data_IF_042422872852
#
_entry.id   IF_042422872852
#
_cell.length_a   1.000
_cell.length_b   1.000
_cell.length_c   1.000
_cell.angle_alpha   90.00
_cell.angle_beta   90.00
_cell.angle_gamma   90.00
#
_symmetry.space_group_name_H-M   'P 1'
#
loop_
_entity.id
_entity.type
_entity.pdbx_description
1 polymer ?
#
# COMPACT_ATOMS: atom_id res chain seq x y z
N UNK A 1 6.60 52.26 -7.08
CA UNK A 1 5.88 50.80 -7.62
C UNK A 1 6.43 49.90 -7.21
N UNK A 2 5.64 49.24 -6.12
CA UNK A 2 5.92 48.13 -5.28
C UNK A 2 5.21 48.03 -3.96
N UNK A 3 3.69 48.34 -4.25
CA UNK A 3 2.56 47.43 -3.48
C UNK A 3 1.91 47.44 -4.04
N UNK A 4 1.91 46.08 -4.41
CA UNK A 4 0.67 45.00 -4.73
C UNK A 4 1.39 43.40 -4.32
N UNK A 5 1.54 43.24 -3.63
CA UNK A 5 0.82 40.79 -3.28
C UNK A 5 1.04 40.61 -0.84
N UNK A 6 0.19 41.62 -0.54
CA UNK A 6 -0.50 41.07 0.35
C UNK A 6 -2.23 40.65 0.32
N UNK A 7 -1.97 39.49 -0.42
CA UNK A 7 -3.33 38.84 -0.36
C UNK A 7 -3.24 37.63 0.51
N UNK A 8 -3.12 37.94 1.67
CA UNK A 8 -3.62 37.36 2.99
C UNK A 8 -4.94 36.47 2.32
N UNK A 9 -5.28 35.59 1.70
CA UNK A 9 -6.17 35.00 1.24
C UNK A 9 -5.83 33.61 3.16
N UNK A 10 -6.83 34.07 4.18
CA UNK A 10 -7.09 33.15 4.97
C UNK A 10 -7.55 32.37 4.48
N UNK A 11 -7.20 31.10 3.82
CA UNK A 11 -7.65 29.90 3.71
C UNK A 11 -8.27 29.67 4.58
N UNK A 12 -9.40 29.78 5.42
CA UNK A 12 -10.62 28.81 6.31
C UNK A 12 -9.57 27.07 5.94
N UNK A 13 -8.58 26.68 6.76
CA UNK A 13 -8.46 25.30 6.30
C UNK A 13 -8.98 25.24 8.04
N UNK A 14 -9.89 23.94 7.79
CA UNK A 14 -10.51 23.72 8.99
C UNK A 14 -9.91 23.88 9.77
N UNK A 15 -9.39 23.88 11.56
CA UNK A 15 -8.70 24.31 12.48
C UNK A 15 -8.38 23.35 13.06
N UNK A 16 -8.89 21.82 12.18
CA UNK A 16 -8.28 20.55 12.89
C UNK A 16 -7.27 19.74 12.18
N UNK A 17 -7.65 20.40 10.95
CA UNK A 17 -6.14 19.42 9.78
C UNK A 17 -4.84 19.95 9.84
N UNK A 18 -4.38 20.66 10.69
CA UNK A 18 -2.53 21.25 10.35
C UNK A 18 -2.31 20.60 11.66
N UNK A 19 -2.55 20.20 12.76
CA UNK A 19 -1.82 19.83 13.74
C UNK A 19 -2.25 18.32 14.60
N UNK A 20 -2.82 17.46 13.79
CA UNK A 20 -3.35 16.02 14.03
C UNK A 20 -2.32 14.76 12.82
N UNK A 21 -1.30 14.27 13.09
CA UNK A 21 -0.71 13.89 12.68
C UNK A 21 -0.77 12.36 12.23
N UNK A 22 -1.93 11.83 12.81
CA UNK A 22 -2.45 11.32 13.42
C UNK A 22 -3.88 10.87 13.06
N UNK A 23 -3.95 10.91 11.47
CA UNK A 23 -5.55 10.69 10.97
C UNK A 23 -5.18 9.58 10.11
N UNK A 24 -3.81 9.31 9.82
CA UNK A 24 -3.82 8.28 9.40
C UNK A 24 -2.55 7.31 10.05
N UNK A 25 -2.88 6.07 10.59
CA UNK A 25 -1.46 4.69 10.85
C UNK A 25 -1.26 3.90 10.09
N UNK A 26 -0.16 3.32 10.44
CA UNK A 26 0.53 2.12 9.88
C UNK A 26 0.90 1.36 10.99
N UNK A 27 0.28 -0.26 10.81
CA UNK A 27 0.28 -1.62 11.93
C UNK A 27 1.24 -2.30 10.99
N UNK A 28 2.46 -2.40 11.66
CA UNK A 28 3.27 -3.75 11.05
C UNK A 28 2.50 -5.15 12.06
N UNK A 29 2.47 -6.36 11.26
CA UNK A 29 1.85 -7.27 12.01
C UNK A 29 2.85 -8.39 11.94
N UNK A 30 3.36 -8.95 13.34
CA UNK A 30 4.40 -9.82 12.65
C UNK A 30 5.87 -9.71 12.56
N UNK A 31 6.46 -10.48 12.02
CA UNK A 31 7.81 -10.16 11.60
C UNK A 31 8.41 -9.17 10.47
N UNK A 32 7.82 -9.95 9.27
CA UNK A 32 7.89 -9.17 8.03
C UNK A 32 6.90 -7.59 8.47
N UNK A 33 5.83 -7.68 8.97
CA UNK A 33 5.58 -6.33 9.09
C UNK A 33 5.88 -5.00 9.93
N UNK A 34 6.64 -5.61 11.17
CA UNK A 34 6.98 -4.77 11.77
C UNK A 34 8.71 -4.81 11.67
N UNK A 35 9.65 -5.35 10.27
CA UNK A 35 10.24 -4.76 9.74
C UNK A 35 9.74 -4.06 8.36
N UNK A 36 8.90 -3.82 7.80
CA UNK A 36 8.48 -2.91 6.75
C UNK A 36 8.24 -1.78 7.45
N UNK A 37 7.58 -1.73 8.76
CA UNK A 37 7.32 -0.73 9.22
C UNK A 37 7.80 0.46 10.50
N UNK A 38 9.59 -0.71 10.71
CA UNK A 38 10.73 0.00 11.29
C UNK A 38 11.70 0.63 10.42
N UNK A 39 11.46 0.11 8.96
CA UNK A 39 12.15 0.67 8.31
C UNK A 39 11.77 1.97 7.52
N UNK A 40 10.35 1.91 7.16
CA UNK A 40 9.69 3.24 7.39
C UNK A 40 9.74 4.40 8.35
N UNK A 41 9.75 3.93 9.66
CA UNK A 41 10.15 4.75 10.83
C UNK A 41 11.51 4.99 10.41
N UNK A 42 12.55 4.57 10.08
CA UNK A 42 14.07 5.36 9.93
C UNK A 42 13.76 5.47 8.57
N UNK A 43 13.02 5.93 7.99
CA UNK A 43 13.04 6.57 6.69
C UNK A 43 12.26 7.96 6.78
N UNK A 44 11.59 8.42 8.13
CA UNK A 44 11.21 9.38 8.45
C UNK A 44 10.58 9.82 7.64
N UNK A 45 9.27 8.67 7.18
CA UNK A 45 8.06 8.63 6.61
C UNK A 45 7.00 9.95 7.54
N UNK A 46 7.33 10.65 6.68
CA UNK A 46 6.10 11.71 7.46
C UNK A 46 4.43 11.45 6.87
N UNK A 47 3.69 11.98 8.16
CA UNK A 47 2.00 12.69 7.48
C UNK A 47 1.68 10.66 7.92
N UNK A 48 2.26 9.90 9.31
CA UNK A 48 1.56 8.99 9.43
C UNK A 48 2.14 8.65 10.95
N UNK A 49 1.33 7.84 11.88
CA UNK A 49 1.84 7.55 12.97
C UNK A 49 1.94 5.60 12.89
N UNK A 50 3.26 5.24 13.60
CA UNK A 50 3.25 4.04 13.86
C UNK A 50 3.49 3.02 14.99
N UNK A 51 3.03 1.87 14.43
CA UNK A 51 2.31 0.91 15.47
C UNK A 51 3.21 -0.25 14.81
N UNK A 52 3.67 -0.94 15.95
CA UNK A 52 4.11 -2.52 15.82
C UNK A 52 3.64 -3.41 16.88
N UNK A 53 3.32 -4.63 16.29
CA UNK A 53 2.60 -5.93 16.83
C UNK A 53 2.99 -7.27 16.67
N UNK A 54 3.52 -7.67 17.10
CA UNK A 54 4.16 -9.10 17.20
C UNK A 54 4.00 -10.38 18.36
N UNK A 55 3.81 -11.50 17.99
CA UNK A 55 4.03 -12.27 19.49
C UNK A 55 5.60 -12.96 19.84
N UNK A 56 6.52 -12.01 19.29
CA UNK A 56 7.45 -12.44 19.70
C UNK A 56 7.93 -11.29 20.33
N UNK A 57 8.16 -11.30 21.46
CA UNK A 57 8.68 -9.95 21.97
C UNK A 57 10.67 -9.81 21.98
N UNK A 58 11.49 -10.35 21.35
CA UNK A 58 12.71 -10.10 21.12
C UNK A 58 12.58 -9.44 19.44
N UNK A 59 11.88 -10.19 18.56
CA UNK A 59 11.41 -9.11 17.16
C UNK A 59 11.03 -7.98 17.37
N UNK A 60 10.02 -7.78 18.55
CA UNK A 60 9.17 -6.41 18.90
C UNK A 60 10.34 -5.33 19.78
N UNK A 61 11.23 -6.20 19.99
CA UNK A 61 12.31 -5.33 21.67
C UNK A 61 13.03 -4.66 19.95
N UNK A 62 13.67 -5.42 19.10
CA UNK A 62 14.26 -5.03 18.00
C UNK A 62 14.48 -3.62 17.19
N UNK A 63 12.87 -3.69 17.61
CA UNK A 63 12.13 -2.20 16.10
C UNK A 63 11.94 -1.20 17.09
N UNK A 64 12.38 -0.19 16.43
CA UNK A 64 12.60 1.31 16.62
C UNK A 64 11.49 2.23 16.59
N UNK A 65 10.50 1.43 16.33
CA UNK A 65 8.67 2.60 16.63
C UNK A 65 8.86 2.34 18.07
N UNK A 66 8.36 3.53 18.29
CA UNK A 66 7.71 3.84 19.63
C UNK A 66 6.34 2.83 20.27
N UNK A 67 5.53 2.54 19.26
CA UNK A 67 4.61 2.34 19.78
C UNK A 67 4.36 0.90 19.82
N UNK A 68 4.49 0.25 20.82
CA UNK A 68 4.77 -1.78 20.52
C UNK A 68 3.67 -2.06 21.05
N UNK A 69 2.97 -3.33 20.24
CA UNK A 69 1.94 -3.95 20.99
C UNK A 69 2.30 -5.32 20.69
N UNK A 70 2.60 -6.02 22.48
CA UNK A 70 3.03 -7.64 22.51
C UNK A 70 1.76 -8.15 22.40
N UNK A 71 1.44 -9.69 21.68
CA UNK A 71 0.39 -10.40 21.23
C UNK A 71 1.05 -11.58 22.49
N UNK A 72 -0.11 -11.83 23.23
CA UNK A 72 0.08 -12.71 24.49
C UNK A 72 1.33 -12.79 25.07
N UNK A 73 1.88 -13.72 25.52
CA UNK A 73 3.17 -13.62 26.15
C UNK A 73 4.39 -13.89 26.00
N UNK A 74 4.66 -13.32 24.48
CA UNK A 74 5.77 -13.04 24.16
C UNK A 74 7.22 -14.19 23.28
N UNK A 75 6.50 -15.32 23.47
CA UNK A 75 6.57 -16.48 23.24
C UNK A 75 6.65 -16.59 21.12
N UNK A 76 6.13 -16.08 20.44
CA UNK A 76 6.18 -16.07 18.75
C UNK A 76 4.62 -17.15 18.79
N UNK A 77 4.05 -17.08 17.73
CA UNK A 77 3.30 -17.58 17.02
C UNK A 77 3.79 -19.29 16.26
N UNK A 78 4.99 -19.58 16.38
CA UNK A 78 5.63 -21.03 15.77
C UNK A 78 5.07 -21.39 14.45
N UNK A 79 5.34 -20.56 13.60
CA UNK A 79 4.42 -20.43 11.76
C UNK A 79 3.28 -21.05 12.20
N UNK A 80 2.47 -21.06 13.49
CA UNK A 80 0.58 -21.45 13.54
C UNK A 80 -0.38 -20.24 12.97
N UNK A 81 -1.08 -19.75 12.06
CA UNK A 81 -1.98 -18.57 12.10
C UNK A 81 -2.67 -18.67 12.99
N UNK A 82 -3.46 -20.20 13.84
CA UNK A 82 -4.25 -20.28 14.70
C UNK A 82 -3.97 -19.77 15.93
N UNK A 83 -2.40 -19.68 16.19
CA UNK A 83 -1.88 -18.51 17.78
C UNK A 83 -1.92 -17.51 17.48
N UNK A 84 -1.38 -17.30 16.54
CA UNK A 84 -1.77 -15.61 16.27
C UNK A 84 -2.63 -14.91 16.18
N UNK A 85 -3.82 -15.16 15.69
CA UNK A 85 -5.53 -15.31 16.07
C UNK A 85 -5.83 -14.98 17.13
N UNK A 86 -5.50 -16.18 17.86
CA UNK A 86 -6.08 -16.27 19.46
C UNK A 86 -5.43 -15.09 20.41
N UNK A 87 -3.99 -14.72 19.86
CA UNK A 87 -3.27 -13.82 20.44
C UNK A 87 -3.32 -12.45 20.62
N UNK A 88 -3.90 -12.14 18.94
CA UNK A 88 -4.55 -10.84 18.84
C UNK A 88 -5.75 -11.10 19.34
N UNK A 89 -6.97 -11.85 19.43
CA UNK A 89 -8.18 -11.61 20.21
C UNK A 89 -7.96 -11.38 21.73
N UNK A 90 -6.74 -12.30 22.13
CA UNK A 90 -6.42 -12.12 23.78
C UNK A 90 -6.25 -10.43 24.33
N UNK A 91 -5.52 -10.09 23.15
CA UNK A 91 -5.12 -8.59 23.08
C UNK A 91 -6.12 -7.33 22.64
N UNK A 92 -7.00 -7.61 22.16
CA UNK A 92 -7.88 -6.77 21.13
C UNK A 92 -8.59 -5.43 21.81
N UNK A 93 -8.36 -4.83 23.02
CA UNK A 93 -8.92 -4.16 23.89
C UNK A 93 -7.49 -2.71 23.36
N UNK A 94 -6.43 -3.40 24.12
CA UNK A 94 -4.98 -2.75 23.86
C UNK A 94 -4.91 -2.60 22.18
N UNK A 95 -5.07 -3.65 21.17
CA UNK A 95 -5.15 -2.98 19.75
C UNK A 95 -6.23 -2.14 19.33
N UNK A 96 -7.27 -1.91 19.82
CA UNK A 96 -8.13 -1.14 19.03
C UNK A 96 -8.45 -0.08 20.06
N UNK A 97 -7.82 0.08 21.75
CA UNK A 97 -7.09 1.61 22.02
C UNK A 97 -6.38 2.44 21.22
N UNK A 98 -5.20 1.89 20.94
CA UNK A 98 -3.96 2.19 19.37
C UNK A 98 -4.34 2.52 18.59
N UNK A 99 -5.56 1.87 17.44
CA UNK A 99 -5.69 1.61 16.35
C UNK A 99 -6.74 2.83 16.45
N UNK A 100 -7.50 3.34 17.53
CA UNK A 100 -8.80 4.51 17.23
C UNK A 100 -8.17 5.59 18.08
N UNK A 101 -7.07 5.68 18.71
CA UNK A 101 -6.61 6.55 18.84
C UNK A 101 -6.57 7.88 18.24
N UNK A 102 -6.39 9.31 18.51
CA UNK A 102 -6.54 10.64 17.64
C UNK A 102 -7.43 10.67 16.92
N UNK A 103 -8.54 9.98 16.64
CA UNK A 103 -9.22 9.91 15.58
C UNK A 103 -9.20 9.19 14.63
N UNK A 104 -8.28 8.50 14.38
CA UNK A 104 -7.64 7.68 13.02
C UNK A 104 -8.98 7.53 12.16
N UNK A 105 -8.74 7.52 11.25
CA UNK A 105 -9.55 7.61 9.71
C UNK A 105 -8.93 6.47 8.81
N UNK A 106 -7.79 6.56 8.91
CA UNK A 106 -7.22 5.01 7.70
C UNK A 106 -6.31 4.63 8.62
N UNK A 107 -6.52 3.47 8.22
CA UNK A 107 -5.58 2.20 8.79
C UNK A 107 -4.86 1.27 7.47
N UNK A 108 -3.44 1.50 7.13
CA UNK A 108 -2.67 0.87 6.92
C UNK A 108 -2.11 -0.59 8.04
N UNK A 109 -2.43 -1.69 7.40
CA UNK A 109 -1.97 -3.48 7.66
C UNK A 109 -0.78 -3.57 6.86
N UNK A 110 0.25 -3.80 7.59
CA UNK A 110 1.04 -4.57 6.87
C UNK A 110 1.99 -5.85 7.58
N UNK A 111 1.90 -6.74 6.77
CA UNK A 111 1.92 -8.29 7.48
C UNK A 111 2.57 -9.20 5.90
N UNK A 112 3.74 -9.45 6.69
CA UNK A 112 4.44 -10.69 5.54
C UNK A 112 3.35 -12.20 5.83
N UNK A 113 2.87 -12.44 4.93
CA UNK A 113 2.07 -14.05 4.80
C UNK A 113 2.68 -14.79 5.26
N UNK A 114 2.16 -16.36 5.63
CA UNK A 114 2.92 -17.28 5.59
C UNK A 114 3.30 -17.81 7.03
N UNK A 115 3.37 -16.75 7.29
CA UNK A 115 4.14 -16.77 9.05
C UNK A 115 2.41 -16.85 10.14
N UNK A 116 3.14 -17.61 11.65
CA UNK A 116 2.26 -17.22 11.98
C UNK A 116 1.38 -16.28 12.74
N UNK A 117 1.60 -15.05 13.03
CA UNK A 117 1.57 -13.86 13.27
C UNK A 117 0.81 -13.14 12.30
N UNK A 118 1.44 -12.77 11.70
CA UNK A 118 1.38 -11.98 10.40
C UNK A 118 0.04 -12.64 9.68
N UNK A 119 -0.06 -13.92 9.19
CA UNK A 119 -1.56 -14.30 8.72
C UNK A 119 -2.54 -14.31 9.65
N UNK A 120 -2.18 -14.74 10.78
CA UNK A 120 -3.06 -15.18 11.17
C UNK A 120 -3.78 -13.74 12.44
N UNK A 121 -2.75 -13.13 12.54
CA UNK A 121 -3.63 -11.36 13.50
C UNK A 121 -4.16 -10.43 12.70
N UNK A 122 -3.18 -10.66 11.54
CA UNK A 122 -3.81 -9.23 10.46
C UNK A 122 -5.09 -9.19 10.16
N UNK A 123 -6.06 -10.15 9.86
CA UNK A 123 -7.68 -10.18 9.47
C UNK A 123 -8.58 -9.97 10.85
N UNK A 124 -7.72 -10.02 11.95
CA UNK A 124 -8.43 -9.36 13.54
C UNK A 124 -8.23 -8.19 13.41
N UNK A 125 -7.37 -7.60 13.50
CA UNK A 125 -6.52 -6.24 13.69
C UNK A 125 -7.43 -5.77 12.73
N UNK A 126 -7.42 -6.04 11.23
CA UNK A 126 -8.00 -5.40 9.94
C UNK A 126 -9.98 -5.88 10.30
N UNK A 127 -10.07 -6.45 10.72
CA UNK A 127 -11.77 -6.30 11.18
C UNK A 127 -12.06 -5.48 12.06
N UNK A 128 -11.55 -5.53 13.32
CA UNK A 128 -11.81 -4.17 14.29
C UNK A 128 -11.47 -2.66 13.87
N UNK A 129 -10.66 -2.60 13.73
CA UNK A 129 -10.55 -1.28 12.37
C UNK A 129 -11.66 -1.42 11.25
N UNK A 130 -12.02 -2.15 10.30
CA UNK A 130 -13.28 -1.53 9.78
C UNK A 130 -14.58 -1.48 10.23
N UNK A 131 -14.78 -2.51 11.67
CA UNK A 131 -16.09 -2.43 12.14
C UNK A 131 -16.04 -1.04 13.12
N UNK A 132 -14.82 -0.52 13.44
CA UNK A 132 -14.54 1.27 13.73
C UNK A 132 -14.95 1.95 12.70
N UNK A 133 -15.07 1.79 11.42
CA UNK A 133 -15.92 2.80 10.40
C UNK A 133 -14.47 3.29 9.46
N UNK A 134 -12.93 3.03 10.15
CA UNK A 134 -11.80 3.05 9.91
C UNK A 134 -11.45 2.85 8.19
N UNK A 135 -11.11 3.38 7.15
CA UNK A 135 -10.54 2.99 6.22
C UNK A 135 -9.76 2.23 5.90
N UNK A 136 -9.98 0.69 5.91
CA UNK A 136 -8.75 -0.24 5.88
C UNK A 136 -7.99 -0.51 4.78
N UNK A 137 -7.18 -0.14 4.51
CA UNK A 137 -5.60 -0.85 3.50
C UNK A 137 -5.08 -1.86 4.14
N UNK A 138 -5.21 -3.36 3.65
CA UNK A 138 -3.86 -4.29 3.57
C UNK A 138 -2.80 -4.21 2.59
N UNK A 139 -1.64 -4.08 3.17
CA UNK A 139 -0.68 -4.21 2.21
C UNK A 139 -0.06 -5.69 2.33
N UNK A 140 0.29 -6.27 2.18
CA UNK A 140 0.77 -7.44 2.47
C UNK A 140 2.23 -8.75 1.43
N UNK A 141 2.43 -9.39 1.54
CA UNK A 141 3.95 -9.99 0.76
C UNK A 141 3.12 -11.40 0.47
N UNK A 142 3.09 -12.10 -0.39
CA UNK A 142 3.51 -13.24 -0.69
C UNK A 142 5.01 -14.05 -0.29
N UNK A 143 5.47 -15.28 0.37
CA UNK A 143 6.60 -15.50 0.22
C UNK A 143 6.81 -15.74 -0.76
N UNK A 144 8.40 -16.16 -1.11
CA UNK A 144 9.19 -16.80 -1.98
C UNK A 144 9.12 -18.24 -2.12
N UNK A 145 8.49 -18.78 -3.42
CA UNK A 145 8.91 -20.36 -3.96
C UNK A 145 9.19 -21.34 -3.06
N UNK A 146 10.49 -20.40 -2.76
CA UNK A 146 11.47 -21.17 -2.50
C UNK A 146 11.30 -21.75 -0.72
N UNK A 147 10.18 -20.62 -0.08
CA UNK A 147 10.28 -20.83 1.39
C UNK A 147 8.95 -22.26 1.69
N UNK A 148 8.76 -22.64 0.62
CA UNK A 148 8.08 -24.13 0.50
C UNK A 148 6.66 -23.74 0.56
N UNK A 149 5.89 -24.99 -0.48
CA UNK A 149 4.73 -24.95 -0.23
C UNK A 149 3.48 -24.43 0.94
N UNK A 150 3.78 -25.31 1.97
CA UNK A 150 3.26 -25.32 2.94
C UNK A 150 2.70 -23.70 3.45
N UNK A 151 3.90 -22.81 3.26
CA UNK A 151 3.54 -21.59 3.74
C UNK A 151 3.34 -20.59 2.65
N UNK A 152 3.30 -20.91 1.60
CA UNK A 152 2.62 -20.33 0.27
C UNK A 152 0.82 -20.63 0.41
N UNK A 153 0.57 -21.93 1.20
CA UNK A 153 -0.49 -22.35 1.22
C UNK A 153 -1.55 -21.58 2.02
N UNK A 154 -0.71 -20.94 3.39
CA UNK A 154 -1.05 -20.76 4.53
C UNK A 154 -1.05 -19.12 4.22
N UNK A 155 -0.39 -18.68 3.48
CA UNK A 155 -0.86 -17.16 2.58
C UNK A 155 -1.61 -16.88 2.19
N UNK A 156 -1.94 -17.99 1.22
CA UNK A 156 -3.19 -17.81 0.48
C UNK A 156 -4.37 -17.72 1.00
N UNK A 157 -4.69 -19.12 2.15
CA UNK A 157 -5.90 -18.58 3.45
C UNK A 157 -5.93 -17.51 3.62
N UNK A 158 -4.77 -16.89 4.55
CA UNK A 158 -4.39 -15.61 5.30
C UNK A 158 -4.72 -14.14 4.24
N UNK A 159 -4.37 -14.24 3.34
CA UNK A 159 -4.95 -13.34 2.51
C UNK A 159 -6.60 -13.22 1.70
N UNK A 160 -7.18 -14.62 1.47
CA UNK A 160 -8.48 -14.47 1.76
C UNK A 160 -9.41 -14.06 2.50
N UNK A 161 -8.80 -14.79 4.08
CA UNK A 161 -9.73 -14.04 5.05
C UNK A 161 -9.51 -12.55 5.24
N UNK A 162 -8.16 -12.10 5.27
CA UNK A 162 -7.96 -10.62 5.19
C UNK A 162 -9.03 -9.43 4.07
N UNK A 163 -8.60 -10.19 3.03
CA UNK A 163 -9.88 -9.47 1.99
C UNK A 163 -11.18 -8.97 2.42
N UNK A 164 -11.99 -10.23 3.48
CA UNK A 164 -12.97 -10.25 3.47
C UNK A 164 -13.10 -9.02 5.04
N UNK A 165 -12.43 -8.37 5.30
CA UNK A 165 -11.93 -7.64 6.28
C UNK A 165 -11.26 -6.63 6.04
N UNK A 166 -10.96 -6.28 4.82
CA UNK A 166 -9.95 -4.31 4.72
C UNK A 166 -11.34 -4.36 3.51
N UNK A 167 -11.16 -2.62 3.37
CA UNK A 167 -11.41 -1.95 2.29
C UNK A 167 -10.88 -2.28 0.90
N UNK A 168 -9.62 -1.99 0.88
CA UNK A 168 -8.49 -2.32 -0.14
C UNK A 168 -7.60 -3.10 0.49
N UNK A 169 -6.87 -4.42 -0.47
CA UNK A 169 -6.05 -4.96 -0.49
C UNK A 169 -4.79 -4.84 -1.55
N UNK A 170 -3.29 -4.72 -1.15
CA UNK A 170 -2.62 -4.63 -1.90
C UNK A 170 -1.44 -6.18 -1.41
N UNK A 171 -1.54 -6.83 -2.60
CA UNK A 171 -0.86 -8.28 -2.25
C UNK A 171 0.25 -7.51 -3.49
N UNK A 172 1.69 -7.71 -2.74
CA UNK A 172 2.93 -7.96 -3.19
C UNK A 172 3.39 -9.51 -3.73
N UNK A 173 4.00 -9.63 -4.89
CA UNK A 173 4.68 -11.04 -4.73
C UNK A 173 6.02 -10.87 -4.41
N UNK A 174 6.79 -11.27 -3.21
CA UNK A 174 8.16 -11.40 -3.30
C UNK A 174 8.67 -12.12 -4.46
N UNK A 175 8.34 -12.85 -5.10
CA UNK A 175 9.06 -13.66 -6.44
C UNK A 175 9.18 -12.56 -7.52
N UNK A 176 8.05 -11.44 -7.48
CA UNK A 176 8.49 -10.12 -8.65
C UNK A 176 9.62 -9.42 -7.98
N UNK A 177 10.79 -9.15 -6.70
CA UNK A 177 11.99 -9.12 -7.14
C UNK A 177 12.58 -9.58 -7.48
N UNK A 178 13.09 -11.16 -8.04
CA UNK A 178 13.60 -11.94 -9.16
C UNK A 178 13.74 -10.59 -10.23
N UNK A 179 12.98 -10.27 -10.72
CA UNK A 179 12.86 -9.80 -11.65
C UNK A 179 13.68 -8.32 -11.56
N UNK A 180 13.29 -7.44 -10.67
CA UNK A 180 14.39 -6.42 -10.91
C UNK A 180 15.77 -7.04 -9.72
N UNK A 181 16.02 -7.42 -8.84
CA UNK A 181 16.85 -7.53 -8.31
C UNK A 181 17.67 -9.05 -8.45
N UNK A 182 17.38 -9.49 -9.17
CA UNK A 182 17.75 -11.12 -9.35
C UNK A 182 19.23 -11.37 -9.47
N UNK A 183 20.21 -10.28 -9.97
CA UNK A 183 21.82 -10.36 -9.62
C UNK A 183 22.29 -9.30 -8.02
N UNK A 184 21.32 -9.39 -7.14
CA UNK A 184 21.54 -8.85 -5.83
C UNK A 184 22.01 -10.11 -5.08
N UNK A 185 23.09 -9.44 -3.88
CA UNK A 185 23.23 -10.72 -3.40
C UNK A 185 21.81 -11.08 -2.11
N UNK A 186 21.55 -12.23 -1.43
CA UNK A 186 20.18 -12.29 -0.95
C UNK A 186 20.14 -11.29 0.24
N UNK A 187 20.84 -10.81 1.13
CA UNK A 187 21.53 -10.31 2.07
C UNK A 187 21.01 -8.44 1.49
N UNK A 188 20.98 -8.20 0.39
CA UNK A 188 20.53 -6.78 -0.05
C UNK A 188 19.33 -7.03 -0.60
N UNK A 189 18.61 -8.33 -1.33
CA UNK A 189 17.48 -8.47 -1.76
C UNK A 189 16.10 -8.45 -0.47
N UNK A 190 16.77 -8.81 0.52
CA UNK A 190 15.66 -8.82 1.44
C UNK A 190 15.14 -7.71 2.15
N UNK A 191 15.86 -6.72 2.19
CA UNK A 191 15.74 -5.58 2.30
C UNK A 191 15.11 -4.75 1.42
N UNK A 192 14.86 -5.13 0.27
CA UNK A 192 13.94 -4.59 -0.90
C UNK A 192 12.69 -4.89 -1.03
N UNK A 193 12.08 -5.89 -0.08
CA UNK A 193 10.68 -6.42 0.22
C UNK A 193 10.12 -4.77 1.25
N UNK A 194 10.93 -4.35 2.41
CA UNK A 194 11.12 -3.24 3.05
C UNK A 194 10.26 -2.13 2.42
N UNK A 195 11.27 -2.27 1.74
CA UNK A 195 11.18 -0.57 0.26
C UNK A 195 9.86 -0.58 -0.10
N UNK A 196 9.68 -1.87 -1.04
CA UNK A 196 8.39 -1.82 -1.81
C UNK A 196 6.64 -1.61 -0.78
N UNK A 197 6.80 -2.57 0.07
CA UNK A 197 6.01 -2.08 1.49
C UNK A 197 5.89 -0.35 1.54
N UNK A 198 7.58 0.11 1.54
CA UNK A 198 7.02 1.38 2.17
C UNK A 198 6.35 2.45 1.06
N UNK A 199 6.84 1.96 0.42
CA UNK A 199 6.83 2.92 -0.96
C UNK A 199 5.23 2.55 -1.13
N UNK A 200 4.98 1.64 -1.35
CA UNK A 200 3.26 1.66 -1.58
C UNK A 200 2.28 2.05 -0.18
N UNK A 201 2.69 2.33 0.85
CA UNK A 201 1.95 3.13 2.07
C UNK A 201 2.55 4.63 1.88
N UNK A 202 4.00 4.82 1.87
CA UNK A 202 4.09 6.60 1.22
C UNK A 202 3.52 6.93 0.58
N UNK A 203 3.52 6.48 -0.66
CA UNK A 203 2.45 6.71 -2.11
C UNK A 203 1.55 7.48 -1.75
N UNK A 204 0.54 6.44 -0.92
CA UNK A 204 -0.91 6.89 -0.79
C UNK A 204 -0.77 7.92 0.64
N UNK A 205 -0.05 7.85 1.30
CA UNK A 205 -0.16 9.38 2.05
C UNK A 205 0.47 10.18 1.36
N UNK A 206 1.32 10.31 0.97
CA UNK A 206 2.11 11.06 -0.02
C UNK A 206 0.97 12.05 -0.47
N UNK A 207 0.38 11.47 -1.76
CA UNK A 207 -0.78 11.82 -2.27
C UNK A 207 -2.06 12.38 -1.08
N UNK A 208 -2.46 11.96 0.15
CA UNK A 208 -2.99 12.49 0.94
C UNK A 208 -2.83 14.12 1.97
N UNK A 209 -1.33 13.47 1.97
CA UNK A 209 -0.46 15.33 3.03
C UNK A 209 -0.41 16.22 2.31
N UNK A 210 0.35 16.24 0.52
CA UNK A 210 1.00 16.91 -0.16
C UNK A 210 -0.34 17.76 -0.53
N UNK A 211 -0.11 19.13 -0.53
CA UNK A 211 -1.07 20.26 -1.11
C UNK A 211 -0.42 20.18 -2.37
N UNK A 212 -1.19 19.39 -3.82
CA UNK A 212 -1.16 19.88 -5.33
C UNK A 212 -1.46 21.19 -5.34
N UNK A 213 -1.07 21.23 -6.94
CA UNK A 213 -1.95 21.85 -7.78
C UNK A 213 -3.32 21.97 -8.25
N UNK A 214 -3.61 20.88 -8.70
CA UNK A 214 -4.67 19.94 -8.57
C UNK A 214 -4.74 19.27 -7.15
N UNK A 215 -5.53 19.03 -6.12
CA UNK A 215 -5.35 18.17 -5.20
C UNK A 215 -6.52 17.08 -5.52
N UNK A 216 -5.79 16.07 -5.00
CA UNK A 216 -6.82 14.87 -4.70
C UNK A 216 -7.30 14.92 -3.17
N UNK A 217 -8.73 14.87 -2.56
CA UNK A 217 -8.81 15.22 -1.46
C UNK A 217 -9.22 13.70 -0.62
N UNK A 218 -8.79 13.67 0.84
CA UNK A 218 -9.27 12.30 1.60
C UNK A 218 -10.26 12.00 1.32
N UNK A 219 -11.41 11.93 0.84
CA UNK A 219 -12.78 12.27 0.49
C UNK A 219 -12.88 11.33 -0.65
N UNK A 220 -12.03 11.76 -1.74
CA UNK A 220 -11.98 11.51 -3.49
C UNK A 220 -10.91 9.60 -2.85
N UNK A 221 -9.85 9.28 -1.97
CA UNK A 221 -9.27 8.22 -1.92
C UNK A 221 -10.10 7.29 -0.90
N UNK A 222 -11.05 7.84 -0.21
CA UNK A 222 -11.68 6.93 0.89
C UNK A 222 -12.75 6.28 -0.07
N UNK A 223 -13.33 7.00 -1.20
CA UNK A 223 -14.72 6.69 -1.59
C UNK A 223 -14.22 5.54 -2.67
N UNK A 224 -12.69 5.85 -3.06
CA UNK A 224 -12.51 5.00 -4.05
C UNK A 224 -12.15 3.27 -3.70
N UNK A 225 -11.33 3.46 -2.17
CA UNK A 225 -10.12 2.21 -1.67
C UNK A 225 -11.84 1.81 -1.24
N UNK A 226 -12.80 2.76 -0.45
CA UNK A 226 -13.51 1.66 0.27
C UNK A 226 -14.11 0.64 -0.28
N UNK A 227 -14.29 -0.56 0.32
CA UNK A 227 -14.97 -1.53 -0.41
C UNK A 227 -14.85 -2.21 -1.67
N UNK A 228 -13.79 -2.29 -2.05
CA UNK A 228 -12.86 -1.70 -3.56
C UNK A 228 -12.31 -3.41 -4.01
N UNK A 229 -11.97 -4.24 -2.99
CA UNK A 229 -11.17 -5.33 -3.32
C UNK A 229 -10.15 -5.04 -3.30
N UNK A 230 -9.73 -5.77 -4.69
CA UNK A 230 -7.87 -5.75 -4.58
C UNK A 230 -7.63 -4.45 -5.23
N UNK A 231 -6.78 -3.81 -4.86
CA UNK A 231 -5.90 -2.61 -5.07
C UNK A 231 -4.75 -2.50 -5.93
N UNK A 232 -3.84 -2.22 -6.97
CA UNK A 232 -2.67 -2.25 -7.34
C UNK A 232 -2.06 -1.02 -7.08
N UNK A 233 -1.37 -1.01 -6.61
CA UNK A 233 -0.39 0.60 -6.92
C UNK A 233 0.87 0.45 -8.19
N UNK A 234 1.33 1.01 -8.23
CA UNK A 234 2.57 1.67 -8.95
C UNK A 234 3.33 3.20 -9.06
N UNK A 235 4.55 3.18 -8.68
CA UNK A 235 5.26 4.53 -8.86
C UNK A 235 6.60 4.24 -9.44
N UNK A 236 6.67 5.48 -10.53
CA UNK A 236 7.88 5.50 -10.75
C UNK A 236 8.20 7.14 -10.95
N UNK A 237 9.75 7.51 -11.48
CA UNK A 237 9.86 8.17 -11.83
C UNK A 237 10.84 7.98 -12.72
N UNK A 238 11.36 9.15 -13.81
CA UNK A 238 11.81 9.43 -14.83
C UNK A 238 12.63 11.10 -14.71
N UNK A 239 13.92 11.44 -15.16
CA UNK A 239 14.53 12.29 -15.19
C UNK A 239 15.55 12.21 -16.50
N UNK A 240 15.98 13.93 -16.71
CA UNK A 240 16.66 13.92 -17.94
C UNK A 240 15.44 13.88 -19.50
N UNK A 241 16.25 14.12 -20.58
CA UNK A 241 15.54 14.06 -22.05
C UNK A 241 14.01 13.05 -22.03
N UNK A 242 14.19 12.15 -21.41
CA UNK A 242 13.52 10.54 -21.68
C UNK A 242 12.55 11.09 -20.37
N UNK A 243 12.38 11.79 -19.63
CA UNK A 243 11.74 11.73 -18.27
C UNK A 243 10.19 11.07 -17.85
N UNK A 244 9.61 11.67 -19.50
CA UNK A 244 8.16 11.54 -19.25
C UNK A 244 8.03 9.70 -19.75
N UNK A 245 8.61 9.31 -20.77
CA UNK A 245 8.75 7.79 -21.30
C UNK A 245 8.98 7.03 -19.92
N UNK A 246 9.94 7.56 -19.13
CA UNK A 246 10.73 6.68 -18.05
C UNK A 246 9.84 6.56 -16.88
N UNK A 247 9.10 7.83 -16.13
CA UNK A 247 8.63 8.17 -15.64
C UNK A 247 6.97 6.94 -15.60
N UNK A 248 6.46 6.84 -16.81
CA UNK A 248 5.52 6.24 -17.21
C UNK A 248 5.66 4.86 -17.61
N UNK A 249 6.85 4.59 -18.14
CA UNK A 249 7.51 3.05 -17.68
C UNK A 249 7.54 2.36 -16.68
N UNK A 250 8.17 3.14 -15.82
CA UNK A 250 8.82 2.71 -14.24
C UNK A 250 7.55 2.64 -13.00
N UNK A 251 6.92 3.54 -13.59
CA UNK A 251 5.15 3.10 -13.21
C UNK A 251 4.45 2.33 -13.41
N UNK A 252 4.16 1.78 -14.78
CA UNK A 252 3.15 0.93 -14.95
C UNK A 252 3.67 -0.25 -15.63
N UNK A 253 5.15 -0.57 -15.62
CA UNK A 253 6.10 -1.95 -15.44
C UNK A 253 6.81 -2.51 -14.37
N UNK A 254 5.74 -1.75 -13.69
CA UNK A 254 6.47 -2.01 -12.12
C UNK A 254 6.49 -3.12 -11.67
N UNK A 255 6.97 -3.85 -10.71
CA UNK A 255 6.43 -5.49 -10.38
C UNK A 255 5.20 -5.58 -9.81
N UNK A 256 4.83 -4.15 -9.06
CA UNK A 256 3.78 -4.36 -8.41
C UNK A 256 2.38 -4.47 -8.97
N UNK A 257 2.41 -3.96 -10.58
CA UNK A 257 1.33 -4.02 -11.55
C UNK A 257 1.41 -5.02 -12.75
N UNK A 258 2.57 -5.33 -12.79
CA UNK A 258 2.83 -6.41 -13.96
C UNK A 258 2.22 -6.85 -14.34
N UNK A 259 1.60 -7.70 -13.58
CA UNK A 259 0.71 -8.70 -13.25
C UNK A 259 -0.93 -8.96 -14.18
N UNK A 260 -1.17 -7.30 -13.56
CA UNK A 260 -2.51 -7.35 -14.00
C UNK A 260 -3.09 -6.55 -15.41
N UNK A 261 -4.26 -6.81 -15.92
CA UNK A 261 -4.78 -5.72 -17.23
C UNK A 261 -5.26 -4.85 -16.51
N UNK A 262 -4.56 -3.36 -16.69
CA UNK A 262 -5.31 -1.97 -15.94
C UNK A 262 -6.33 -1.51 -16.56
N UNK A 263 -6.70 -1.97 -18.02
CA UNK A 263 -7.57 -1.68 -18.39
C UNK A 263 -9.21 -2.22 -18.35
N UNK A 264 -8.72 -2.87 -17.26
CA UNK A 264 -10.07 -3.50 -16.31
C UNK A 264 -10.39 -3.10 -15.08
N UNK A 265 -9.90 -2.25 -14.58
CA UNK A 265 -9.91 -1.39 -13.33
C UNK A 265 -11.22 -0.30 -13.58
N UNK A 266 -11.54 -0.33 -12.33
CA UNK A 266 -13.39 0.72 -12.36
C UNK A 266 -12.42 1.82 -12.06
N UNK A 267 -11.53 2.02 -10.86
CA UNK A 267 -11.31 3.27 -10.48
C UNK A 267 -9.34 3.45 -10.90
N UNK A 268 -8.60 4.79 -11.48
CA UNK A 268 -7.84 5.23 -11.66
C UNK A 268 -7.40 6.05 -10.82
N UNK A 269 -6.77 6.33 -9.45
CA UNK A 269 -5.84 7.46 -9.51
C UNK A 269 -4.74 7.54 -10.09
N UNK A 270 -4.03 9.15 -10.69
CA UNK A 270 -2.71 9.38 -10.83
C UNK A 270 -3.01 10.69 -10.17
N UNK A 271 -1.54 10.67 -9.49
CA UNK A 271 -0.74 11.74 -8.65
C UNK A 271 0.59 12.42 -9.23
N UNK A 272 0.77 13.01 -9.97
CA UNK A 272 2.50 13.52 -10.68
C UNK A 272 2.60 14.88 -10.02
N UNK A 273 3.77 14.32 -9.62
CA UNK A 273 4.59 15.26 -9.44
C UNK A 273 5.95 15.68 -10.11
N UNK A 274 5.75 16.93 -10.06
CA UNK A 274 6.85 17.39 -11.69
C UNK A 274 7.50 18.91 -10.66
N UNK A 275 8.70 19.15 -11.36
CA UNK A 275 9.98 20.27 -10.46
C UNK A 275 8.95 21.87 -10.65
N UNK A 276 8.67 22.13 -9.62
CA UNK A 276 8.55 24.21 -9.98
C UNK A 276 9.41 24.66 -9.54
N UNK A 277 10.10 24.65 -10.87
CA UNK A 277 11.47 25.41 -11.66
C UNK A 277 11.38 25.71 -13.07
N UNK A 278 12.14 26.10 -13.94
CA UNK A 278 11.90 26.77 -15.18
C UNK A 278 12.16 25.28 -15.93
N UNK A 279 12.90 24.23 -15.44
CA UNK A 279 12.98 22.82 -15.87
C UNK A 279 11.50 22.31 -15.54
N UNK A 280 10.21 23.13 -14.96
CA UNK A 280 8.73 21.95 -15.27
C UNK A 280 8.01 21.51 -16.35
N UNK A 281 7.13 21.15 -16.20
CA UNK A 281 6.26 20.19 -17.42
C UNK A 281 5.54 21.49 -17.87
N UNK A 282 5.70 21.43 -19.35
CA UNK A 282 5.10 22.13 -20.53
C UNK A 282 3.69 21.64 -20.56
N UNK A 283 2.78 22.57 -21.51
CA UNK A 283 1.59 21.86 -21.55
C UNK A 283 1.33 21.15 -22.37
N UNK A 284 2.39 20.93 -23.12
CA UNK A 284 2.82 19.79 -24.22
C UNK A 284 3.21 18.76 -23.98
N UNK A 285 4.13 18.48 -22.82
CA UNK A 285 4.84 17.53 -21.97
C UNK A 285 3.47 16.70 -21.09
N UNK A 286 2.29 17.44 -20.74
CA UNK A 286 1.55 17.35 -20.01
C UNK A 286 0.28 16.31 -20.82
N UNK A 287 0.50 16.44 -21.93
CA UNK A 287 -0.51 15.93 -23.29
C UNK A 287 0.36 14.52 -23.71
N UNK A 288 1.71 14.99 -23.50
CA UNK A 288 2.09 13.47 -23.96
C UNK A 288 2.10 12.58 -22.46
N UNK A 289 2.55 12.91 -21.50
CA UNK A 289 2.24 11.87 -20.03
C UNK A 289 0.78 11.37 -19.99
N UNK A 290 -0.19 11.84 -20.59
CA UNK A 290 -1.90 11.44 -21.08
C UNK A 290 -2.01 10.69 -21.91
N UNK A 291 -0.93 10.88 -22.99
CA UNK A 291 -1.24 9.78 -24.31
C UNK A 291 0.02 8.70 -23.75
N UNK A 292 0.61 9.00 -23.19
CA UNK A 292 1.40 7.84 -22.69
C UNK A 292 1.01 7.05 -21.57
N UNK A 293 0.30 7.44 -20.47
CA UNK A 293 -0.75 6.33 -19.35
C UNK A 293 -1.35 6.02 -20.27
N UNK A 294 -2.34 6.68 -21.07
CA UNK A 294 -3.63 5.79 -21.65
C UNK A 294 -2.99 4.68 -21.90
N UNK A 295 -1.99 4.94 -23.01
CA UNK A 295 -1.17 2.88 -23.54
C UNK A 295 -1.49 1.76 -22.48
N UNK A 296 -1.19 2.31 -21.30
CA UNK A 296 -1.39 1.30 -20.57
C UNK A 296 -3.22 1.24 -19.64
N UNK A 297 -3.55 2.55 -19.36
CA UNK A 297 -4.95 2.39 -18.78
C UNK A 297 -6.22 2.16 -19.77
N UNK A 298 -5.98 2.52 -20.98
CA UNK A 298 -7.10 3.09 -21.78
C UNK A 298 -8.26 3.93 -21.35
N UNK A 299 -9.19 3.58 -21.84
CA UNK A 299 -10.24 5.01 -21.04
C UNK A 299 -11.30 4.47 -19.70
N UNK A 300 -10.07 4.77 -18.76
CA UNK A 300 -10.17 4.38 -17.53
C UNK A 300 -12.30 5.05 -17.40
N UNK A 301 -13.24 4.67 -16.81
CA UNK A 301 -14.33 5.42 -16.34
C UNK A 301 -14.29 6.35 -15.27
N UNK A 302 -13.69 6.22 -14.54
CA UNK A 302 -13.59 6.79 -13.13
C UNK A 302 -12.28 7.30 -13.16
N UNK A 303 -11.29 8.26 -13.41
CA UNK A 303 -9.83 8.65 -13.64
C UNK A 303 -10.13 10.18 -12.48
N UNK A 304 -9.14 9.64 -11.50
CA UNK A 304 -8.91 10.90 -10.21
C UNK A 304 -7.38 11.50 -10.75
N UNK A 305 -7.05 13.21 -11.13
CA UNK A 305 -5.68 13.40 -11.22
C UNK A 305 -5.37 14.41 -10.26
N UNK A 306 -4.05 13.86 -9.69
CA UNK A 306 -3.50 15.20 -8.69
C UNK A 306 -2.31 15.64 -9.33
N UNK A 307 -2.22 17.07 -9.25
CA UNK A 307 -0.88 17.25 -9.62
C UNK A 307 -0.14 18.40 -8.39
N UNK A 308 1.37 17.80 -7.69
CA UNK A 308 1.74 18.32 -7.15
C UNK A 308 3.71 18.91 -7.44
N UNK A 309 3.50 20.10 -7.43
CA UNK A 309 4.77 20.81 -7.46
C UNK A 309 5.80 20.77 -6.21
N UNK A 310 6.95 20.32 -7.06
CA UNK A 310 7.95 20.41 -5.53
C UNK A 310 9.25 21.19 -5.98
N UNK A 311 9.69 21.79 -5.24
CA UNK A 311 10.95 22.04 -5.14
C UNK A 311 12.20 22.22 -4.62
N UNK A 312 11.91 20.70 -4.33
CA UNK A 312 13.15 20.26 -3.64
C UNK A 312 14.37 20.20 -4.33
N UNK A 313 15.83 20.54 -4.33
CA UNK A 313 16.81 20.49 -5.49
C UNK A 313 16.87 19.00 -6.20
N UNK A 314 16.68 17.60 -5.20
CA UNK A 314 16.62 16.64 -6.15
C UNK A 314 15.72 16.40 -6.83
N UNK A 315 15.04 17.06 -6.43
CA UNK A 315 13.42 16.92 -7.89
C UNK A 315 13.53 18.14 -8.99
N UNK A 316 14.87 18.61 -9.07
CA UNK A 316 15.18 19.56 -10.52
C UNK A 316 14.45 19.57 -11.50
N UNK A 317 14.89 18.02 -12.04
CA UNK A 317 14.09 17.23 -13.51
C UNK A 317 13.63 16.33 -13.80
N UNK A 318 13.28 16.14 -12.46
CA UNK A 318 12.52 14.74 -12.17
C UNK A 318 10.97 14.70 -12.40
N UNK A 319 10.47 13.83 -13.13
CA UNK A 319 9.10 13.83 -12.84
C UNK A 319 8.75 12.32 -12.13
N UNK A 320 7.71 11.98 -11.26
CA UNK A 320 7.68 11.06 -10.63
C UNK A 320 6.32 11.03 -10.36
N UNK A 321 5.03 9.32 -11.25
CA UNK A 321 3.82 8.95 -11.06
C UNK A 321 3.49 7.89 -10.27
N UNK A 322 2.47 8.17 -9.45
CA UNK A 322 2.16 7.26 -8.69
C UNK A 322 0.69 7.13 -8.83
N UNK A 323 0.17 5.81 -9.43
CA UNK A 323 -0.69 5.10 -9.84
C UNK A 323 -1.57 4.51 -8.68
N UNK A 324 -2.70 4.30 -9.00
CA UNK A 324 -3.33 3.59 -8.23
C UNK A 324 -4.77 2.98 -8.43
N UNK A 325 -4.95 1.64 -8.86
CA UNK A 325 -6.01 1.17 -9.56
C UNK A 325 -7.07 0.41 -8.50
N UNK A 326 -7.76 0.26 -8.81
CA UNK A 326 -8.84 -0.54 -7.90
C UNK A 326 -10.36 -1.07 -8.59
N UNK A 327 -10.84 -2.17 -8.22
CA UNK A 327 -12.01 -2.57 -8.79
C UNK A 327 -12.09 -3.43 -9.94
N UNK A 328 -11.29 -4.16 -10.48
CA UNK A 328 -10.64 -5.06 -11.45
C UNK A 328 -10.52 -6.39 -11.02
N UNK A 329 -10.73 -6.94 -12.00
CA UNK A 329 -11.08 -8.63 -12.01
C UNK A 329 -9.82 -8.99 -11.90
N UNK A 330 -9.65 -10.05 -11.08
CA UNK A 330 -8.63 -10.87 -10.37
C UNK A 330 -8.21 -12.07 -11.06
N UNK A 331 -7.17 -12.31 -12.16
CA UNK A 331 -7.11 -12.99 -13.28
C UNK A 331 -6.29 -14.13 -12.45
N UNK A 332 -5.80 -14.25 -11.41
CA UNK A 332 -4.82 -15.22 -10.63
C UNK A 332 -3.52 -14.53 -10.04
N UNK A 333 -3.82 -14.55 -8.65
CA UNK A 333 -2.93 -14.36 -7.54
C UNK A 333 -1.22 -14.76 -7.89
N UNK A 334 -1.78 -16.40 -8.85
CA UNK A 334 -0.29 -17.29 -8.60
C UNK A 334 -0.41 -17.26 -10.42
N UNK A 335 0.72 -17.13 -10.44
CA UNK A 335 1.65 -17.31 -12.25
C UNK A 335 0.76 -19.20 -12.58
N UNK A 336 1.72 -19.56 -13.31
CA UNK A 336 1.27 -21.03 -14.16
C UNK A 336 2.17 -22.00 -13.50
N UNK A 337 3.04 -21.55 -13.01
CA UNK A 337 3.72 -22.40 -12.32
C UNK A 337 3.44 -23.53 -10.71
N UNK A 338 2.32 -22.94 -10.56
CA UNK A 338 1.62 -23.28 -9.01
C UNK A 338 0.47 -24.08 -9.61
N UNK A 339 0.59 -25.42 -9.31
CA UNK A 339 -0.22 -26.80 -10.01
C UNK A 339 -1.96 -26.17 -9.98
N UNK A 340 -2.51 -26.20 -10.33
CA UNK A 340 -3.89 -25.67 -10.29
C UNK A 340 -5.38 -26.19 -9.55
N UNK A 341 -4.90 -27.49 -9.26
CA UNK A 341 -5.43 -28.19 -8.44
C UNK A 341 -5.71 -27.59 -6.95
N UNK A 342 -4.93 -26.44 -6.31
CA UNK A 342 -5.04 -25.81 -5.02
C UNK A 342 -5.19 -24.33 -5.46
N UNK A 343 -5.52 -23.89 -6.66
CA UNK A 343 -6.10 -22.34 -6.70
C UNK A 343 -7.13 -21.78 -5.84
N UNK A 344 -7.09 -21.00 -5.19
CA UNK A 344 -8.45 -20.47 -4.74
C UNK A 344 -8.43 -19.71 -6.07
N UNK A 345 -9.50 -18.80 -6.38
CA UNK A 345 -9.97 -17.91 -7.19
C UNK A 345 -10.47 -16.76 -6.28
N UNK A 346 -9.85 -15.75 -6.04
CA UNK A 346 -10.56 -15.02 -5.07
C UNK A 346 -11.32 -14.23 -6.07
N UNK A 347 -12.33 -14.36 -6.28
CA UNK A 347 -13.53 -12.80 -7.00
C UNK A 347 -14.36 -12.70 -5.88
N UNK A 348 -15.14 -11.43 -5.98
CA UNK A 348 -16.43 -11.53 -5.17
C UNK A 348 -17.46 -11.54 -5.84
N UNK A 349 -17.50 -12.40 -6.86
CA UNK A 349 -18.11 -12.35 -7.85
C UNK A 349 -18.87 -14.09 -7.75
N UNK A 350 -18.16 -14.82 -6.85
CA UNK A 350 -18.45 -16.56 -6.94
C UNK A 350 -19.48 -17.00 -6.17
N UNK A 351 -20.48 -15.75 -6.26
CA UNK A 351 -22.33 -16.95 -5.36
C UNK A 351 -22.53 -17.40 -6.95
N UNK A 352 -22.39 -17.25 -8.14
CA UNK A 352 -23.28 -18.11 -8.96
C UNK A 352 -21.92 -19.14 -10.08
N UNK A 353 -21.53 -19.75 -9.30
CA UNK A 353 -21.21 -21.23 -10.17
C UNK A 353 -22.27 -22.34 -9.68
N UNK A 354 -22.26 -22.54 -10.75
CA UNK A 354 -23.51 -23.52 -10.81
C UNK A 354 -22.81 -25.08 -10.46
N UNK A 355 -23.47 -26.00 -8.94
CA UNK A 355 -22.95 -27.10 -8.76
C UNK A 355 -23.10 -28.03 -9.94
N UNK A 356 -21.63 -28.54 -10.28
CA UNK A 356 -21.59 -29.48 -11.46
C UNK A 356 -21.68 -30.80 -10.59
N UNK A 357 -23.19 -31.26 -10.71
CA UNK A 357 -23.95 -33.11 -10.72
C UNK A 357 -22.41 -33.47 -11.35
N UNK A 358 -22.50 -34.38 -10.49
CA UNK A 358 -22.02 -36.36 -10.55
C UNK A 358 -22.41 -36.48 -11.68
#
# INVERSE_FOLDING_TARGET
MSEYMDNNLDLIAPINWATSNDVIKVIGVGGGGCNAVDYMYRQNVEGCSFIVCNTDAQALGACQVPTKIQLGEGLGAGTNPSIGRNKALETQDLIREKILKDNTQMLFITAGMGGGTGTGATPVIAKMAKDAGILTVGVVTLPFVFEGKEKLSKSIEGIHELEKNVDSLIVIKNENLYKVHGDKLIQDAFPKVNEVLSTAVSGIVEIIKKRGYINIDFKDIQNMMRDSGLALMGCGSGNGENRIADAVRNTFESPLLNDFDLKTAKHLLLNITVPFSQDGVTMKEQEEINKEISKYTGNANNFKYGLIFEDAPEFKDTIKITAIATGFKFVTLLGPEIDKSNIIIISKDDEDVPQASM
#
